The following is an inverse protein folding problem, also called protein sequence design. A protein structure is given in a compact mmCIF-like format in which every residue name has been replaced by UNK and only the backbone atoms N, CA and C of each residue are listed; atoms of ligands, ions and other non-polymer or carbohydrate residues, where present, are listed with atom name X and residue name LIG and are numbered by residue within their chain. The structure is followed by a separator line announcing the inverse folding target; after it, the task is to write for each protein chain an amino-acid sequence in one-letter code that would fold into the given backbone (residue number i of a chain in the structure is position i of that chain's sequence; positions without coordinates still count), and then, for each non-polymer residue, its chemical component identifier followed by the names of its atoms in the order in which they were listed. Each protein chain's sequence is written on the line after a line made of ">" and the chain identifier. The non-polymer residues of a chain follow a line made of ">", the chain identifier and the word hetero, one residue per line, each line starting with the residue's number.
data_IF_956994949380
#
_entry.id   IF_956994949380
#
_cell.length_a   1.000
_cell.length_b   1.000
_cell.length_c   1.000
_cell.angle_alpha   90.00
_cell.angle_beta   90.00
_cell.angle_gamma   90.00
#
_symmetry.space_group_name_H-M   'P 1'
#
loop_
_entity.id
_entity.type
_entity.pdbx_description
1 polymer ?
#
# COMPACT_ATOMS: atom_id res chain seq x y z
N UNK A 1 -1.87 18.95 -9.71
CA UNK A 1 -2.72 18.61 -11.32
C UNK A 1 -3.62 17.19 -10.90
N UNK A 2 -4.71 17.40 -11.38
CA UNK A 2 -5.73 16.34 -11.44
C UNK A 2 -5.19 15.77 -12.42
N UNK A 3 -4.52 13.94 -12.35
CA UNK A 3 -3.87 13.02 -13.45
C UNK A 3 -4.73 12.48 -14.11
N UNK A 4 -5.77 12.36 -13.70
CA UNK A 4 -7.23 11.57 -14.28
C UNK A 4 -6.75 10.58 -14.13
N UNK A 5 -5.54 9.35 -13.07
CA UNK A 5 -5.59 8.18 -13.39
C UNK A 5 -6.78 7.45 -12.51
N UNK A 6 -7.10 6.03 -12.79
CA UNK A 6 -8.17 6.08 -12.39
C UNK A 6 -7.99 4.31 -11.23
N UNK A 7 -6.92 4.54 -10.95
CA UNK A 7 -6.13 3.60 -9.79
C UNK A 7 -5.10 5.16 -9.04
N UNK A 8 -4.37 4.30 -7.94
CA UNK A 8 -3.46 5.01 -6.90
C UNK A 8 -2.08 5.68 -7.91
N UNK A 9 -1.79 7.04 -7.92
CA UNK A 9 -0.81 7.41 -8.96
C UNK A 9 0.64 7.12 -8.28
N UNK A 10 1.18 6.47 -8.82
CA UNK A 10 2.92 5.99 -8.79
C UNK A 10 3.76 6.98 -8.25
N UNK A 11 3.29 9.09 -8.08
CA UNK A 11 3.91 9.57 -7.87
C UNK A 11 3.11 10.09 -5.76
N UNK A 12 2.23 9.75 -5.98
CA UNK A 12 1.89 9.53 -4.60
C UNK A 12 2.67 8.23 -3.96
N UNK A 13 2.46 7.11 -4.58
CA UNK A 13 3.11 5.66 -3.79
C UNK A 13 4.61 6.01 -3.37
N UNK A 14 5.18 7.11 -4.01
CA UNK A 14 6.56 7.24 -3.87
C UNK A 14 6.76 8.45 -2.79
N UNK A 15 5.83 9.44 -2.78
CA UNK A 15 5.70 10.47 -1.20
C UNK A 15 5.45 9.92 -0.08
N UNK A 16 4.45 8.72 -0.50
CA UNK A 16 4.03 8.34 0.60
C UNK A 16 4.91 7.17 1.15
N UNK A 17 5.58 6.65 0.89
CA UNK A 17 6.81 5.95 1.04
C UNK A 17 7.81 6.92 1.38
N UNK A 18 8.20 7.49 0.73
CA UNK A 18 9.31 8.15 1.16
C UNK A 18 9.05 9.27 2.78
N UNK A 19 7.31 9.75 2.78
CA UNK A 19 6.83 10.27 4.04
C UNK A 19 6.69 9.22 5.44
N UNK A 20 6.39 7.88 5.06
CA UNK A 20 6.64 6.85 5.42
C UNK A 20 7.77 6.35 6.38
N UNK A 21 8.73 5.91 5.61
CA UNK A 21 10.11 5.17 6.08
C UNK A 21 11.34 6.16 6.14
N UNK A 22 10.95 7.83 6.17
CA UNK A 22 11.78 8.65 6.86
C UNK A 22 11.83 9.15 8.36
N UNK A 23 10.46 8.71 9.01
CA UNK A 23 10.55 8.83 10.36
C UNK A 23 11.09 8.16 10.97
N UNK A 24 11.50 8.65 12.84
CA UNK A 24 12.35 7.67 13.57
C UNK A 24 11.28 6.40 13.99
N UNK A 25 12.17 5.55 13.38
CA UNK A 25 12.02 4.26 13.92
C UNK A 25 11.32 3.04 12.98
N UNK A 26 10.89 3.99 11.52
CA UNK A 26 10.01 3.69 10.88
C UNK A 26 11.16 2.34 10.04
N UNK A 27 12.32 1.90 10.05
CA UNK A 27 13.06 1.14 9.50
C UNK A 27 14.38 0.75 10.33
N UNK A 28 13.93 0.95 11.76
CA UNK A 28 14.93 0.41 13.13
C UNK A 28 15.18 -1.17 12.92
N UNK A 29 15.98 -1.64 12.83
CA UNK A 29 15.61 -3.06 12.93
C UNK A 29 17.02 -3.59 13.56
N UNK A 30 16.76 -4.85 14.89
CA UNK A 30 17.95 -5.60 15.39
C UNK A 30 19.01 -6.07 14.30
N UNK A 31 20.13 -5.69 14.34
CA UNK A 31 21.15 -6.40 13.19
C UNK A 31 21.01 -7.40 12.87
N UNK A 32 21.10 -8.49 14.25
CA UNK A 32 21.06 -9.62 13.91
C UNK A 32 19.99 -10.85 14.15
N UNK A 33 18.61 -10.28 13.91
CA UNK A 33 17.58 -11.16 14.00
C UNK A 33 16.69 -10.56 12.78
N UNK A 34 17.19 -9.10 12.28
CA UNK A 34 16.92 -8.58 11.24
C UNK A 34 15.10 -8.17 11.56
N UNK A 35 15.01 -8.01 12.96
CA UNK A 35 13.49 -7.83 13.45
C UNK A 35 13.06 -6.61 14.27
N UNK A 36 12.05 -6.23 14.22
CA UNK A 36 11.71 -5.07 14.80
C UNK A 36 11.83 -4.74 16.38
N UNK A 37 12.63 -4.01 16.78
CA UNK A 37 13.04 -3.78 18.06
C UNK A 37 12.08 -3.11 19.06
N UNK A 38 10.98 -3.79 20.35
CA UNK A 38 10.10 -2.71 21.03
C UNK A 38 10.66 -1.43 21.35
N UNK A 39 10.17 -0.55 20.86
CA UNK A 39 10.20 0.56 21.65
C UNK A 39 11.26 1.65 21.03
N UNK A 40 11.92 1.16 20.06
CA UNK A 40 12.64 1.87 19.19
C UNK A 40 12.15 1.33 17.83
N UNK A 41 11.83 0.27 17.48
CA UNK A 41 10.66 0.39 15.54
C UNK A 41 9.62 0.61 16.31
N UNK A 42 9.32 1.50 14.75
CA UNK A 42 7.37 2.27 15.24
C UNK A 42 7.12 2.20 14.00
N UNK A 43 5.31 1.48 13.71
CA UNK A 43 4.40 2.08 12.60
C UNK A 43 4.12 3.16 12.67
N UNK A 44 3.97 3.76 11.26
CA UNK A 44 2.95 5.13 11.10
C UNK A 44 1.86 4.23 10.40
N UNK A 45 0.73 5.18 10.09
CA UNK A 45 0.07 5.29 9.77
C UNK A 45 -0.81 6.45 9.11
N UNK A 46 -1.53 6.26 7.90
CA UNK A 46 -1.86 7.70 7.39
C UNK A 46 -3.41 6.95 6.83
N UNK A 47 -4.45 7.91 6.17
CA UNK A 47 -5.59 7.78 5.87
C UNK A 47 -5.35 8.24 4.50
N UNK A 48 -5.64 7.26 3.46
CA UNK A 48 -5.73 7.26 2.24
C UNK A 48 -7.30 8.08 2.02
N UNK A 49 -7.41 9.07 0.77
CA UNK A 49 -8.85 9.59 0.28
C UNK A 49 -8.59 10.20 -0.74
N UNK A 50 -9.58 10.47 -1.04
CA UNK A 50 -9.67 11.22 -2.48
C UNK A 50 -10.52 11.99 -2.41
N UNK A 51 -10.43 13.69 -2.85
CA UNK A 51 -10.91 14.28 -2.51
C UNK A 51 -11.62 15.18 -4.12
N UNK A 52 -12.47 15.70 -4.62
CA UNK A 52 -12.63 16.61 -5.40
C UNK A 52 -14.54 16.59 -5.45
N UNK A 53 -14.98 17.33 -7.16
CA UNK A 53 -15.87 16.92 -8.14
C UNK A 53 -15.88 15.85 -8.54
N UNK A 54 -17.25 15.32 -9.23
CA UNK A 54 -16.84 14.54 -10.45
C UNK A 54 -16.29 14.86 -11.46
N UNK A 55 -15.91 16.34 -12.22
CA UNK A 55 -15.19 16.43 -13.16
C UNK A 55 -13.42 16.43 -12.68
N UNK A 56 -13.10 16.44 -11.52
CA UNK A 56 -11.76 16.67 -11.15
C UNK A 56 -11.73 15.80 -9.68
N UNK A 57 -10.94 14.80 -9.66
CA UNK A 57 -10.56 13.95 -8.64
C UNK A 57 -9.09 14.41 -8.02
N UNK A 58 -8.97 14.69 -6.64
CA UNK A 58 -7.44 14.48 -6.24
C UNK A 58 -6.94 13.23 -4.94
N UNK A 59 -6.31 12.11 -5.49
CA UNK A 59 -5.59 11.26 -4.34
C UNK A 59 -5.11 12.27 -3.59
N UNK A 60 -5.13 11.85 -2.29
CA UNK A 60 -4.67 12.84 -0.93
C UNK A 60 -4.29 11.69 0.21
N UNK A 61 -3.30 12.25 0.89
CA UNK A 61 -3.06 11.42 2.17
C UNK A 61 -2.87 12.00 3.85
N UNK A 62 -3.10 11.76 4.22
CA UNK A 62 -3.00 12.37 6.19
C UNK A 62 -1.49 12.56 6.66
N UNK A 63 -1.25 13.53 7.55
CA UNK A 63 -0.10 12.84 8.10
C UNK A 63 0.08 11.46 8.88
N UNK A 64 1.17 11.25 8.58
CA UNK A 64 2.05 9.70 9.47
C UNK A 64 1.75 10.03 10.77
N UNK A 65 0.45 9.57 11.54
CA UNK A 65 0.56 9.52 12.60
C UNK A 65 0.74 8.21 13.66
N UNK A 66 1.86 8.27 14.27
CA UNK A 66 3.00 7.72 14.90
C UNK A 66 1.90 6.26 15.49
N UNK A 67 1.89 4.91 15.20
CA UNK A 67 1.04 3.60 15.73
C UNK A 67 2.44 3.53 16.65
N UNK A 68 1.36 1.72 17.43
CA UNK A 68 2.60 0.57 17.91
C UNK A 68 3.78 0.31 17.42
N UNK A 69 4.46 -0.69 17.96
CA UNK A 69 5.55 -1.43 16.98
C UNK A 69 5.09 -2.14 16.26
N UNK A 70 3.22 -2.62 15.91
CA UNK A 70 2.94 -4.04 15.59
C UNK A 70 1.63 -3.72 15.36
N UNK A 71 0.82 -2.56 15.38
CA UNK A 71 0.05 -2.43 14.79
C UNK A 71 -0.17 -0.93 14.50
N UNK A 72 -1.30 -0.92 12.97
CA UNK A 72 -1.70 0.28 12.16
C UNK A 72 -3.68 0.35 12.47
N UNK A 73 -3.90 1.48 13.74
CA UNK A 73 -5.57 1.51 13.49
C UNK A 73 -5.56 2.55 12.41
N UNK A 74 -6.43 2.56 11.78
CA UNK A 74 -7.10 3.50 10.73
C UNK A 74 -7.85 4.26 11.48
N UNK A 75 -8.24 5.48 10.85
CA UNK A 75 -8.75 6.57 11.24
C UNK A 75 -9.80 7.15 10.07
N UNK A 76 -11.01 6.68 9.87
CA UNK A 76 -11.99 6.87 8.66
C UNK A 76 -12.66 8.31 8.56
N UNK A 77 -12.78 8.93 9.31
CA UNK A 77 -13.08 10.33 9.05
C UNK A 77 -11.64 11.44 8.93
N UNK A 78 -12.45 12.01 7.97
CA UNK A 78 -10.76 13.23 7.49
C UNK A 78 -11.37 14.13 7.41
N UNK A 79 -11.06 15.55 7.51
CA UNK A 79 -11.62 16.90 7.19
C UNK A 79 -10.29 17.11 5.88
N UNK A 80 -11.17 17.79 5.06
CA UNK A 80 -10.10 18.44 3.85
C UNK A 80 -10.17 19.91 3.90
N UNK A 81 -9.07 20.65 3.40
CA UNK A 81 -9.06 21.93 3.65
C UNK A 81 -9.63 22.71 1.92
N UNK A 82 -9.93 22.11 1.24
CA UNK A 82 -9.80 22.75 -0.20
C UNK A 82 -11.27 22.21 -0.23
N UNK A 83 -12.32 20.67 0.46
CA UNK A 83 -13.53 20.20 -0.04
C UNK A 83 -14.10 19.80 0.83
N UNK A 84 -15.57 20.00 1.05
CA UNK A 84 -16.55 19.73 1.89
C UNK A 84 -16.70 18.12 2.23
N UNK A 85 -17.11 17.68 3.28
CA UNK A 85 -17.25 16.41 3.80
C UNK A 85 -18.01 15.46 2.56
N UNK A 86 -19.28 16.27 1.98
CA UNK A 86 -19.89 15.70 0.25
C UNK A 86 -18.68 15.47 -0.44
N UNK A 87 -17.52 15.91 -0.65
CA UNK A 87 -16.67 15.59 -1.57
C UNK A 87 -14.89 14.83 -1.01
N UNK A 88 -15.29 14.25 -0.22
CA UNK A 88 -14.00 13.53 0.45
C UNK A 88 -14.55 11.79 0.24
N UNK A 89 -14.34 11.52 -0.09
CA UNK A 89 -14.29 9.51 -0.02
C UNK A 89 -12.82 8.95 0.64
N UNK A 90 -12.53 8.58 2.05
CA UNK A 90 -11.73 7.28 2.33
C UNK A 90 -11.77 6.14 1.77
N UNK A 91 -10.46 6.54 0.76
CA UNK A 91 -10.75 4.88 0.20
C UNK A 91 -9.45 3.93 0.83
N UNK A 92 -8.56 4.55 1.52
CA UNK A 92 -8.08 3.56 2.47
C UNK A 92 -6.80 3.96 3.85
N UNK A 93 -6.07 3.08 3.94
CA UNK A 93 -4.82 3.44 4.83
C UNK A 93 -3.59 2.88 3.68
N UNK A 94 -2.03 3.82 4.46
CA UNK A 94 -1.18 3.38 4.59
C UNK A 94 -0.46 3.39 5.80
N UNK A 95 0.31 2.02 6.19
CA UNK A 95 1.18 2.14 6.66
C UNK A 95 2.93 1.68 6.33
N UNK A 96 3.57 1.32 7.59
CA UNK A 96 5.02 1.17 7.47
C UNK A 96 5.27 -0.61 7.99
N UNK A 97 5.82 -1.23 7.66
CA UNK A 97 6.35 -2.61 8.07
C UNK A 97 7.81 -2.31 8.20
N UNK A 98 8.38 -2.42 9.53
CA UNK A 98 9.98 -1.75 9.82
C UNK A 98 10.47 -3.12 9.42
N UNK A 99 11.89 -3.34 9.40
CA UNK A 99 12.44 -4.46 8.51
C UNK A 99 11.90 -5.26 7.64
N UNK A 100 11.10 -4.78 6.86
CA UNK A 100 10.56 -5.63 5.88
C UNK A 100 9.21 -6.55 6.45
N UNK A 101 8.90 -6.73 7.50
CA UNK A 101 8.41 -7.68 8.71
C UNK A 101 7.46 -8.20 7.65
N UNK A 102 7.15 -9.48 7.53
CA UNK A 102 6.09 -10.09 6.99
C UNK A 102 4.50 -9.22 7.55
N UNK A 103 3.51 -9.43 6.76
CA UNK A 103 2.57 -8.73 7.06
C UNK A 103 1.63 -9.28 8.01
N UNK A 104 0.92 -8.55 9.23
CA UNK A 104 0.55 -9.81 10.07
C UNK A 104 -1.02 -10.66 9.17
N UNK A 105 -1.33 -11.61 10.14
CA UNK A 105 -2.46 -12.17 9.58
C UNK A 105 -3.87 -11.19 9.36
N UNK A 106 -3.82 -10.00 9.79
CA UNK A 106 -4.79 -8.74 9.37
C UNK A 106 -4.61 -8.28 8.14
N UNK A 107 -3.52 -8.67 8.02
CA UNK A 107 -2.65 -7.69 6.75
C UNK A 107 -2.72 -8.60 5.55
N UNK A 108 -2.65 -10.29 5.78
CA UNK A 108 -2.68 -10.67 4.67
C UNK A 108 -3.79 -11.39 3.69
N UNK A 109 -4.74 -11.00 4.48
CA UNK A 109 -6.37 -11.27 4.04
C UNK A 109 -6.49 -11.11 2.14
N UNK A 110 -5.31 -10.68 1.41
CA UNK A 110 -5.15 -10.63 0.24
C UNK A 110 -3.71 -10.76 -0.53
N UNK A 111 -2.77 -10.86 0.00
CA UNK A 111 -1.49 -10.18 -0.60
C UNK A 111 -0.54 -11.41 -0.84
N UNK A 112 0.26 -11.53 -1.77
CA UNK A 112 1.40 -12.06 -2.05
C UNK A 112 2.76 -11.73 -1.58
N UNK A 113 3.09 -12.44 -0.17
CA UNK A 113 4.32 -12.01 0.61
C UNK A 113 5.63 -12.71 0.00
N UNK A 114 5.51 -13.72 -0.82
CA UNK A 114 6.73 -15.06 -1.42
C UNK A 114 7.40 -13.74 -2.29
N UNK A 115 7.12 -12.91 -2.59
CA UNK A 115 7.93 -11.46 -3.26
C UNK A 115 8.96 -11.35 -3.18
N UNK A 116 8.60 -10.45 -2.04
CA UNK A 116 9.63 -9.62 -1.08
C UNK A 116 10.83 -9.83 -0.73
N UNK A 117 11.18 -11.80 -0.37
CA UNK A 117 12.10 -11.65 0.09
C UNK A 117 13.75 -11.64 -0.31
N UNK A 118 14.83 -10.34 0.50
CA UNK A 118 15.01 -10.13 1.78
C UNK A 118 14.29 -8.21 1.27
N UNK A 119 13.89 -7.80 1.90
CA UNK A 119 13.82 -6.24 2.08
C UNK A 119 13.72 -5.77 3.50
N UNK A 120 13.88 -4.44 3.30
CA UNK A 120 14.87 -3.87 4.61
C UNK A 120 13.69 -2.91 5.33
N UNK A 121 12.38 -2.80 4.21
CA UNK A 121 11.70 -1.58 4.90
C UNK A 121 10.46 -1.81 3.87
N UNK A 122 9.08 -1.84 4.44
CA UNK A 122 8.00 -1.69 3.83
C UNK A 122 6.70 -1.03 3.85
N UNK A 123 6.66 -0.29 3.10
CA UNK A 123 5.08 0.96 3.02
C UNK A 123 4.22 0.00 2.17
N UNK A 124 2.66 -0.47 2.76
CA UNK A 124 1.61 -0.64 2.53
C UNK A 124 0.18 0.13 2.20
N UNK A 125 -0.02 0.12 1.15
CA UNK A 125 -1.25 1.00 1.23
C UNK A 125 -2.89 -0.41 0.67
N UNK A 126 -4.18 0.02 1.65
CA UNK A 126 -4.95 -0.97 1.80
C UNK A 126 -6.04 -0.33 1.24
N UNK A 127 -6.91 -0.55 -0.12
CA UNK A 127 -8.08 0.35 -0.29
C UNK A 127 -8.67 -0.48 0.67
N UNK A 128 -10.30 -0.09 1.12
CA UNK A 128 -11.45 -0.71 1.45
C UNK A 128 -12.40 -1.22 0.87
N UNK A 129 -12.30 -2.55 0.88
CA UNK A 129 -13.63 -2.96 0.03
C UNK A 129 -14.60 -2.46 0.75
N UNK A 130 -15.95 -2.14 -0.07
CA UNK A 130 -17.42 -1.61 0.39
C UNK A 130 -17.53 -0.20 0.86
N UNK A 131 -16.78 0.35 0.58
CA UNK A 131 -17.27 1.97 0.80
C UNK A 131 -18.46 2.15 0.10
N UNK A 132 -19.27 2.48 0.65
CA UNK A 132 -21.01 2.32 0.10
C UNK A 132 -21.10 3.42 -1.36
N UNK A 133 -20.30 4.10 -1.21
CA UNK A 133 -20.12 5.05 -2.62
C UNK A 133 -18.77 5.56 -3.16
N UNK A 134 -17.97 3.94 -3.89
CA UNK A 134 -17.02 4.49 -4.70
C UNK A 134 -16.62 5.97 -4.88
N UNK A 135 -15.78 6.21 -5.04
CA UNK A 135 -15.75 8.21 -5.49
C UNK A 135 -15.76 7.49 -7.40
N UNK A 136 -16.54 8.84 -8.10
CA UNK A 136 -16.83 8.44 -8.91
C UNK A 136 -16.04 9.26 -10.17
N UNK A 137 -15.08 8.85 -11.00
CA UNK A 137 -14.22 10.18 -12.15
C UNK A 137 -14.98 9.67 -13.42
N UNK A 138 -15.44 11.12 -13.97
CA UNK A 138 -16.50 10.79 -14.98
C UNK A 138 -17.01 9.64 -15.71
N UNK A 139 -18.15 9.55 -14.90
CA UNK A 139 -18.81 8.04 -14.82
C UNK A 139 -18.14 6.48 -14.16
N UNK A 140 -16.66 7.26 -14.71
CA UNK A 140 -16.01 5.44 -13.69
C UNK A 140 -15.80 5.76 -12.48
N UNK A 141 -15.81 4.64 -11.89
CA UNK A 141 -15.52 4.02 -10.29
C UNK A 141 -14.06 4.14 -10.45
N UNK A 142 -13.55 4.81 -9.00
CA UNK A 142 -12.25 4.44 -8.59
C UNK A 142 -11.52 3.00 -8.94
N UNK A 143 -10.70 2.31 -9.20
CA UNK A 143 -10.24 1.30 -9.49
C UNK A 143 -9.66 1.07 -7.89
N UNK A 144 -9.67 -0.09 -7.39
CA UNK A 144 -9.90 0.09 -6.10
C UNK A 144 -8.50 -1.16 -6.18
N UNK A 145 -7.13 -0.18 -6.41
CA UNK A 145 -6.13 -1.06 -6.29
C UNK A 145 -5.41 -1.07 -4.89
N UNK A 146 -4.97 -2.16 -4.24
CA UNK A 146 -3.90 -1.87 -3.21
C UNK A 146 -2.55 -1.75 -3.52
N UNK A 147 -1.48 -1.26 -2.98
CA UNK A 147 -0.27 -1.17 -3.55
C UNK A 147 0.51 -1.53 -2.08
N UNK A 148 1.84 -1.61 -2.95
CA UNK A 148 3.02 -1.74 -1.48
C UNK A 148 4.22 -0.92 -2.37
N UNK A 149 4.83 -0.80 -1.78
CA UNK A 149 6.70 -0.27 -1.64
C UNK A 149 7.56 -0.96 -0.92
N UNK A 150 8.47 -1.87 -0.97
CA UNK A 150 9.68 -2.66 -0.52
C UNK A 150 10.43 -1.81 -0.97
N UNK A 151 11.92 -1.55 -0.12
CA UNK A 151 12.67 -1.24 0.27
C UNK A 151 13.78 -2.27 0.56
N UNK A 152 14.60 -2.66 -0.25
CA UNK A 152 15.76 -3.66 -0.73
C UNK A 152 17.04 -2.89 0.47
N UNK A 153 17.79 -4.02 1.15
CA UNK A 153 19.44 -3.61 1.69
C UNK A 153 20.26 -2.05 0.64
N UNK A 154 19.98 -2.46 -0.65
CA UNK A 154 20.76 -2.01 -1.33
C UNK A 154 19.91 -0.06 -1.58
N UNK A 155 18.89 -0.01 -1.17
CA UNK A 155 18.33 0.80 -0.98
C UNK A 155 17.18 0.72 -2.50
N UNK A 156 17.04 -0.57 -3.45
CA UNK A 156 16.06 -0.19 -4.51
C UNK A 156 14.69 -0.41 -4.40
N UNK A 157 14.20 0.51 -4.55
CA UNK A 157 12.29 0.33 -4.51
C UNK A 157 11.72 -0.36 -5.41
N UNK A 158 10.82 -1.34 -5.38
CA UNK A 158 10.28 -2.35 -5.41
C UNK A 158 8.54 -1.87 -5.30
N UNK A 159 7.53 -1.02 -6.23
CA UNK A 159 6.42 -0.35 -6.24
C UNK A 159 5.53 -1.77 -7.02
N UNK A 160 4.76 -2.30 -6.17
CA UNK A 160 3.70 -3.27 -6.75
C UNK A 160 2.09 -2.67 -6.45
N UNK A 161 1.49 -2.97 -7.61
CA UNK A 161 -0.05 -2.85 -7.06
C UNK A 161 -1.04 -3.98 -6.98
N UNK A 162 -2.02 -4.10 -6.79
CA UNK A 162 -2.79 -5.24 -7.04
C UNK A 162 -4.27 -5.08 -6.50
N UNK A 163 -5.09 -5.95 -7.32
CA UNK A 163 -6.39 -5.76 -7.60
C UNK A 163 -7.16 -6.61 -7.22
N UNK A 164 -8.16 -6.53 -6.91
CA UNK A 164 -9.08 -7.26 -6.03
C UNK A 164 -9.52 -8.84 -7.18
N UNK A 165 -9.78 -8.27 -8.38
CA UNK A 165 -9.49 -9.44 -9.64
C UNK A 165 -8.42 -10.43 -9.43
N UNK A 166 -7.31 -10.07 -8.93
CA UNK A 166 -5.65 -10.83 -8.71
C UNK A 166 -4.97 -10.24 -9.22
N UNK A 167 -4.82 -9.42 -10.32
CA UNK A 167 -3.49 -9.08 -11.10
C UNK A 167 -2.93 -8.30 -10.01
N UNK A 168 -1.84 -8.56 -10.56
CA UNK A 168 -0.67 -7.57 -10.13
C UNK A 168 0.43 -7.32 -11.03
N UNK A 169 0.67 -5.94 -10.78
CA UNK A 169 1.64 -5.27 -11.41
C UNK A 169 3.02 -4.39 -10.60
N UNK A 170 3.62 -4.48 -11.30
CA UNK A 170 5.28 -4.12 -10.90
C UNK A 170 5.75 -2.57 -11.71
N UNK A 171 5.87 -1.17 -11.24
CA UNK A 171 6.11 -0.10 -11.61
C UNK A 171 7.34 -0.36 -12.35
N UNK A 172 8.43 -0.50 -13.55
CA UNK A 172 9.30 -0.44 -14.30
C UNK A 172 9.39 0.73 -14.60
N UNK A 173 11.08 1.46 -14.03
CA UNK A 173 11.24 2.99 -14.06
C UNK A 173 11.82 3.08 -15.57
N UNK A 174 12.33 1.58 -15.90
CA UNK A 174 12.55 1.80 -17.69
C UNK A 174 11.64 2.07 -18.65
N UNK A 175 10.86 1.54 -18.33
CA UNK A 175 9.72 1.36 -19.13
C UNK A 175 8.40 2.90 -18.85
N UNK A 176 8.58 3.51 -17.50
CA UNK A 176 7.87 3.86 -16.55
C UNK A 176 6.43 4.05 -16.87
N UNK A 177 5.99 2.89 -16.39
CA UNK A 177 4.88 2.27 -17.03
C UNK A 177 4.25 0.55 -15.95
N UNK A 178 3.38 0.87 -15.55
CA UNK A 178 3.06 -0.88 -14.81
C UNK A 178 3.13 -1.53 -15.69
N UNK A 179 3.67 -3.14 -15.24
CA UNK A 179 3.71 -3.90 -16.22
C UNK A 179 3.31 -5.39 -15.24
N UNK A 180 2.09 -5.89 -15.73
CA UNK A 180 1.57 -7.46 -15.42
C UNK A 180 2.67 -8.30 -14.92
N UNK A 181 2.71 -8.76 -13.91
CA UNK A 181 3.52 -9.73 -13.47
C UNK A 181 2.79 -11.39 -13.50
N UNK A 182 1.31 -11.25 -13.29
CA UNK A 182 0.76 -12.17 -12.99
C UNK A 182 -0.47 -11.97 -12.81
N UNK A 183 -1.48 -13.42 -11.78
CA UNK A 183 -2.61 -13.13 -10.80
C UNK A 183 -2.47 -14.00 -9.90
N UNK A 184 -2.81 -13.80 -9.06
CA UNK A 184 -2.66 -14.52 -7.36
C UNK A 184 -4.07 -14.13 -7.26
N UNK A 185 -4.45 -15.28 -6.55
CA UNK A 185 -5.86 -15.11 -5.48
C UNK A 185 -4.87 -15.88 -4.33
N UNK A 186 -6.56 -15.59 -3.02
CA UNK A 186 -6.42 -15.86 -2.03
C UNK A 186 -6.30 -17.13 -1.58
N UNK A 187 -5.63 -18.09 -0.99
CA UNK A 187 -5.62 -19.68 -0.93
C UNK A 187 -6.85 -19.24 0.34
N UNK A 188 -8.00 -20.63 -0.26
CA UNK A 188 -9.09 -20.69 1.10
C UNK A 188 -8.22 -21.45 2.31
N UNK A 189 -8.00 -20.93 3.33
CA UNK A 189 -7.49 -21.90 4.34
C UNK A 189 -7.72 -21.42 5.53
N UNK A 190 -9.21 -21.66 6.15
CA UNK A 190 -9.60 -21.56 7.68
C UNK A 190 -8.86 -20.40 7.99
N UNK A 191 -8.55 -20.39 9.67
CA UNK A 191 -7.99 -19.40 10.36
C UNK A 191 -6.52 -19.21 10.05
N UNK A 192 -5.76 -19.64 9.36
CA UNK A 192 -4.24 -19.47 9.10
C UNK A 192 -4.05 -19.00 7.61
N UNK A 193 -3.40 -18.15 8.32
CA UNK A 193 -2.59 -17.01 7.04
C UNK A 193 -2.14 -17.83 6.03
N UNK A 194 -2.67 -17.83 4.88
CA UNK A 194 -1.89 -18.93 3.40
C UNK A 194 -1.29 -17.81 2.35
N UNK A 195 0.19 -17.89 2.40
CA UNK A 195 0.27 -17.09 1.22
C UNK A 195 -0.71 -17.38 -0.03
N UNK A 196 -1.27 -16.25 -1.08
CA UNK A 196 -2.03 -16.42 -2.23
C UNK A 196 -1.35 -17.19 -3.55
N UNK A 197 -1.95 -17.98 -4.10
CA UNK A 197 -1.51 -18.61 -4.83
C UNK A 197 -1.57 -18.02 -6.57
N UNK A 198 -0.38 -17.60 -6.60
CA UNK A 198 0.54 -17.15 -8.29
C UNK A 198 -0.10 -17.95 -9.50
N UNK A 199 -0.52 -17.58 -10.68
CA UNK A 199 -0.85 -18.45 -11.93
C UNK A 199 0.81 -18.76 -12.20
N UNK A 200 1.34 -19.91 -12.30
CA UNK A 200 2.45 -20.33 -12.38
C UNK A 200 3.80 -20.26 -11.39
N UNK A 201 3.05 -20.30 -9.99
CA UNK A 201 3.91 -20.62 -8.76
C UNK A 201 4.26 -19.48 -7.92
N UNK A 202 5.58 -19.00 -7.43
CA UNK A 202 5.56 -17.95 -7.04
C UNK A 202 5.81 -16.75 -7.68
N UNK A 203 5.20 -15.55 -7.35
CA UNK A 203 5.47 -14.11 -8.20
C UNK A 203 7.14 -13.88 -8.64
N UNK A 204 7.41 -14.12 -9.88
CA UNK A 204 8.29 -12.96 -10.35
C UNK A 204 8.52 -11.68 -10.38
N UNK A 205 9.36 -10.71 -9.64
CA UNK A 205 10.07 -9.36 -10.12
C UNK A 205 10.43 -9.09 -11.12
N UNK A 206 10.08 -8.02 -11.85
CA UNK A 206 11.12 -7.51 -12.81
C UNK A 206 12.62 -7.05 -12.24
N UNK A 207 13.41 -7.79 -12.94
CA UNK A 207 14.89 -7.52 -12.35
C UNK A 207 15.12 -6.11 -13.79
N UNK A 208 15.49 -5.11 -13.21
CA UNK A 208 15.39 -3.69 -13.34
C UNK A 208 16.72 -3.01 -12.84
#
# INVERSE_FOLDING_TARGET
>A
MPTGEKSIPISLLRDMAEALLRRPGATTCDPTTQRPIPGLSTEYCSTVYVAGTRESLSWRVTEPVQAGHNRCTPFFVVQDADYPPSQVWVVGYIHNHPCGAVPSSQDLSVWPTDAFNPTVAMAEIRLVPGNPAPARFQSTFIEMASAVVAERQDGTRIFLRYFPSGEIEQWSEARRDWIRLGRCAPSLAGRLSVAPRCEGGSLQLLRE
#
